data_IF_163328421506
#
_entry.id   IF_163328421506
#
_cell.length_a   1.000
_cell.length_b   1.000
_cell.length_c   1.000
_cell.angle_alpha   90.00
_cell.angle_beta   90.00
_cell.angle_gamma   90.00
#
_symmetry.space_group_name_H-M   'P 1'
#
loop_
_entity.id
_entity.type
_entity.pdbx_description
1 polymer ?
#
# COMPACT_ATOMS: atom_id res chain seq x y z
N UNK A 1 -12.52 38.68 20.61
CA UNK A 1 -11.40 39.23 20.03
C UNK A 1 -9.85 39.01 20.34
N UNK A 2 -9.00 39.28 19.26
CA UNK A 2 -7.97 39.05 18.95
C UNK A 2 -7.70 37.69 19.08
N UNK A 3 -6.44 37.06 18.01
CA UNK A 3 -6.04 36.88 16.84
C UNK A 3 -5.20 36.02 16.31
N UNK A 4 -5.69 35.66 14.95
CA UNK A 4 -4.60 34.50 14.35
C UNK A 4 -3.22 35.01 14.08
N UNK A 5 -2.30 33.79 14.05
CA UNK A 5 -1.18 34.37 13.95
C UNK A 5 -0.24 32.95 13.15
N UNK A 6 -0.29 32.64 11.56
CA UNK A 6 0.10 31.91 11.21
C UNK A 6 1.84 31.73 11.31
N UNK A 7 1.87 30.10 11.88
CA UNK A 7 3.56 30.03 12.06
C UNK A 7 3.99 29.75 10.81
N UNK A 8 4.61 30.47 9.77
CA UNK A 8 5.83 30.18 8.67
C UNK A 8 6.33 29.10 9.25
N UNK A 9 6.60 28.19 8.80
CA UNK A 9 7.37 26.86 9.11
C UNK A 9 8.29 26.57 7.92
N UNK A 10 9.54 27.17 7.58
CA UNK A 10 10.42 26.73 6.44
C UNK A 10 10.76 24.91 6.03
N UNK A 11 9.92 24.76 4.92
CA UNK A 11 9.95 23.34 4.38
C UNK A 11 11.42 22.75 4.01
N UNK A 12 12.83 22.46 4.99
CA UNK A 12 13.78 21.81 4.65
C UNK A 12 13.36 20.55 4.34
N UNK A 13 13.65 19.71 2.78
CA UNK A 13 13.51 18.95 2.27
C UNK A 13 13.98 17.86 2.83
N UNK A 14 13.23 17.35 3.92
CA UNK A 14 14.05 16.14 4.93
C UNK A 14 13.05 15.59 5.69
N UNK A 15 12.60 14.31 4.91
CA UNK A 15 12.33 13.40 5.29
C UNK A 15 11.33 13.48 6.78
N UNK A 16 9.81 13.99 6.66
CA UNK A 16 8.92 14.30 7.57
C UNK A 16 8.01 12.93 7.11
N UNK A 17 8.63 11.77 8.10
CA UNK A 17 7.63 10.82 8.14
C UNK A 17 6.60 11.49 9.13
N UNK A 18 5.31 11.93 8.70
CA UNK A 18 4.22 12.29 9.27
C UNK A 18 3.67 10.56 9.02
N UNK A 19 3.56 9.89 10.45
CA UNK A 19 2.98 9.04 10.65
C UNK A 19 1.40 10.07 11.01
N UNK A 20 1.02 10.31 10.17
CA UNK A 20 -0.65 10.89 10.63
C UNK A 20 -1.33 9.92 10.85
N UNK A 21 -1.47 9.04 12.15
CA UNK A 21 -2.00 8.38 12.51
C UNK A 21 -3.70 8.86 12.91
N UNK A 22 -4.19 9.01 11.86
CA UNK A 22 -5.44 9.43 11.70
C UNK A 22 -6.19 7.93 11.61
N UNK A 23 -7.05 7.40 11.98
CA UNK A 23 -7.44 6.21 11.76
C UNK A 23 -8.18 6.72 10.56
N UNK A 24 -8.01 6.56 9.37
CA UNK A 24 -8.49 6.80 7.81
C UNK A 24 -9.80 5.76 8.32
N UNK A 25 -11.29 6.20 7.57
CA UNK A 25 -12.25 5.99 7.92
C UNK A 25 -12.52 4.27 7.20
N UNK A 26 -13.82 4.20 7.55
CA UNK A 26 -13.92 2.54 6.29
C UNK A 26 -13.51 3.22 5.24
N UNK A 27 -12.09 2.98 4.59
CA UNK A 27 -11.71 2.87 3.61
C UNK A 27 -12.24 2.27 2.25
N UNK A 28 -12.98 2.47 1.10
CA UNK A 28 -12.69 2.01 0.26
C UNK A 28 -12.00 1.20 -0.21
N UNK A 29 -12.19 -0.40 -0.99
CA UNK A 29 -10.89 -0.97 -1.58
C UNK A 29 -10.33 -0.06 -2.14
N UNK A 30 -10.22 0.70 -3.08
CA UNK A 30 -9.54 1.25 -4.07
C UNK A 30 -8.38 2.60 -3.47
N UNK A 31 -9.29 3.07 -2.29
CA UNK A 31 -8.26 3.97 -1.82
C UNK A 31 -7.35 3.11 -0.70
N UNK A 32 -8.47 2.11 -0.11
CA UNK A 32 -6.95 1.40 0.91
C UNK A 32 -6.04 0.72 0.05
N UNK A 33 -6.17 0.46 -1.05
CA UNK A 33 -4.81 -0.26 -2.61
C UNK A 33 -4.11 1.06 -2.58
N UNK A 34 -4.41 2.16 -2.72
CA UNK A 34 -3.35 3.22 -3.05
C UNK A 34 -2.74 3.56 -1.34
N UNK A 35 -3.51 4.12 -0.71
CA UNK A 35 -2.80 3.66 0.53
C UNK A 35 -1.75 3.19 1.00
N UNK A 36 -1.75 1.74 0.75
CA UNK A 36 -0.83 0.64 0.70
C UNK A 36 -0.06 0.90 -0.08
N UNK A 37 -0.09 1.16 -1.68
CA UNK A 37 1.04 1.18 -2.55
C UNK A 37 1.84 2.71 -1.91
N UNK A 38 1.73 3.47 -1.45
CA UNK A 38 1.79 4.96 -1.06
C UNK A 38 2.61 4.46 0.77
N UNK A 39 2.35 3.46 1.13
CA UNK A 39 3.37 2.78 2.71
C UNK A 39 2.37 3.94 3.70
N UNK A 40 0.64 4.30 3.31
CA UNK A 40 0.06 5.23 4.49
C UNK A 40 -0.24 4.48 5.58
N UNK A 41 -0.54 2.88 4.76
CA UNK A 41 -1.40 1.99 6.02
C UNK A 41 -0.38 0.79 5.49
N UNK A 42 -0.69 0.30 7.28
CA UNK A 42 0.41 -1.31 6.69
C UNK A 42 -0.60 -1.91 6.38
N UNK A 43 0.49 -3.41 5.83
CA UNK A 43 -0.39 -4.76 5.53
C UNK A 43 -1.61 -5.29 6.43
N UNK A 44 -1.44 -5.01 7.71
CA UNK A 44 -2.43 -5.73 8.68
C UNK A 44 -3.49 -5.04 8.36
N UNK A 45 -3.52 -3.70 8.54
CA UNK A 45 -4.55 -2.59 8.33
C UNK A 45 -5.07 -2.77 7.11
N UNK A 46 -4.64 -3.23 6.04
CA UNK A 46 -5.19 -3.34 4.41
C UNK A 46 -5.80 -4.21 4.46
N UNK A 47 -5.31 -5.53 5.46
CA UNK A 47 -6.36 -6.59 5.28
C UNK A 47 -7.37 -6.51 5.87
N UNK A 48 -7.28 -5.94 7.09
CA UNK A 48 -8.74 -5.70 8.45
C UNK A 48 -10.13 -4.81 7.08
N UNK A 49 -9.56 -4.24 6.19
CA UNK A 49 -10.44 -3.02 5.25
C UNK A 49 -10.67 -4.07 4.25
N UNK A 50 -9.76 -4.59 3.70
CA UNK A 50 -10.30 -5.21 2.17
C UNK A 50 -10.59 -7.04 2.08
N UNK A 51 -10.60 -7.32 3.58
CA UNK A 51 -10.60 -8.68 3.39
C UNK A 51 -9.12 -9.44 3.21
N UNK A 52 -9.20 -11.13 3.01
CA UNK A 52 -8.48 -11.67 2.57
C UNK A 52 -8.19 -12.05 1.24
N UNK A 53 -8.98 -11.15 0.20
CA UNK A 53 -8.69 -11.23 -1.13
C UNK A 53 -7.29 -11.14 -1.49
N UNK A 54 -6.38 -10.39 -0.66
CA UNK A 54 -5.03 -9.74 -1.26
C UNK A 54 -3.81 -10.87 -0.34
N UNK A 55 -4.82 -11.73 0.58
CA UNK A 55 -4.19 -12.65 1.74
C UNK A 55 -2.46 -13.03 1.32
N UNK A 56 -2.62 -14.38 0.19
CA UNK A 56 -1.46 -14.41 -0.08
C UNK A 56 -0.13 -13.94 -1.04
N UNK A 57 -0.62 -12.81 -1.33
CA UNK A 57 0.08 -11.76 -1.78
C UNK A 57 0.51 -10.98 -0.87
N UNK A 58 0.14 -10.88 0.35
CA UNK A 58 0.46 -9.62 1.42
C UNK A 58 1.54 -10.93 2.14
N UNK A 59 1.00 -11.89 2.06
CA UNK A 59 2.04 -13.37 3.12
C UNK A 59 3.39 -13.06 2.69
N UNK A 60 3.16 -13.29 0.84
CA UNK A 60 4.42 -13.19 0.06
C UNK A 60 5.28 -12.50 0.13
N UNK A 61 4.56 -11.27 -0.05
CA UNK A 61 5.32 -9.75 0.29
C UNK A 61 6.71 -9.77 1.55
N UNK A 62 5.75 -10.11 2.44
CA UNK A 62 6.12 -10.08 4.05
C UNK A 62 7.18 -11.03 4.29
N UNK A 63 6.82 -12.30 3.65
CA UNK A 63 7.79 -13.30 3.72
C UNK A 63 9.64 -12.78 2.91
N UNK A 64 9.09 -11.94 1.73
CA UNK A 64 10.64 -11.63 0.90
C UNK A 64 11.05 -10.01 1.24
N UNK A 65 10.39 -9.82 2.06
CA UNK A 65 10.27 -8.15 2.88
C UNK A 65 10.06 -7.05 1.33
N UNK A 66 9.12 -7.45 0.93
CA UNK A 66 8.97 -6.80 -0.75
C UNK A 66 7.75 -5.58 -0.09
N UNK A 67 8.24 -4.42 -0.67
CA UNK A 67 7.54 -2.76 -0.56
C UNK A 67 6.12 -3.62 -1.55
N UNK A 68 4.97 -2.77 -1.56
CA UNK A 68 3.64 -3.06 -1.87
C UNK A 68 3.98 -1.80 -2.98
N UNK A 69 4.56 -1.19 -3.25
CA UNK A 69 4.97 0.67 -4.30
C UNK A 69 6.02 -0.18 -5.31
N UNK A 70 6.65 -0.95 -5.26
CA UNK A 70 7.75 -1.55 -6.05
C UNK A 70 7.24 -2.81 -7.09
N UNK A 71 6.36 -2.65 -7.97
CA UNK A 71 5.33 -3.44 -8.72
C UNK A 71 6.18 -4.04 -9.06
N UNK A 72 7.45 -4.18 -10.06
CA UNK A 72 8.43 -4.74 -11.04
C UNK A 72 9.28 -5.55 -9.84
N UNK A 73 9.87 -4.92 -8.71
CA UNK A 73 10.55 -5.96 -7.78
C UNK A 73 9.85 -7.23 -7.55
N UNK A 74 8.61 -7.28 -6.56
CA UNK A 74 7.30 -7.82 -6.67
C UNK A 74 6.98 -8.96 -7.93
N UNK A 75 6.73 -8.40 -8.77
CA UNK A 75 7.07 -9.32 -9.97
C UNK A 75 7.54 -10.16 -10.79
N UNK A 76 8.96 -9.59 -10.23
CA UNK A 76 10.16 -10.46 -10.39
C UNK A 76 10.80 -11.79 -9.04
N UNK A 77 10.15 -10.95 -8.06
CA UNK A 77 9.95 -12.20 -6.80
C UNK A 77 9.14 -12.89 -6.88
N UNK A 78 8.23 -12.73 -7.56
CA UNK A 78 7.16 -13.95 -7.88
C UNK A 78 7.52 -15.03 -8.94
N UNK A 79 8.13 -14.27 -9.82
CA UNK A 79 8.57 -15.13 -10.79
C UNK A 79 9.93 -15.76 -10.21
N UNK A 80 10.73 -15.35 -9.82
CA UNK A 80 12.34 -16.27 -9.00
C UNK A 80 11.66 -17.42 -8.29
N UNK A 81 10.55 -16.90 -7.03
CA UNK A 81 10.49 -17.77 -6.09
C UNK A 81 9.38 -18.74 -6.03
N UNK A 82 8.38 -18.15 -6.63
CA UNK A 82 7.02 -19.00 -6.70
C UNK A 82 7.68 -20.02 -7.91
N UNK A 83 7.38 -21.54 -7.87
CA UNK A 83 7.26 -22.87 -8.64
C UNK A 83 6.20 -23.43 -9.04
N UNK A 84 5.32 -23.07 -7.63
CA UNK A 84 4.18 -23.28 -8.47
C UNK A 84 2.85 -22.73 -9.41
N UNK A 85 3.30 -22.83 -10.38
CA UNK A 85 2.43 -22.11 -11.62
C UNK A 85 0.94 -21.53 -10.84
N UNK A 86 0.06 -22.40 -10.33
CA UNK A 86 -1.24 -22.19 -9.95
C UNK A 86 -0.88 -20.71 -8.78
N UNK A 87 -0.34 -20.86 -7.70
CA UNK A 87 0.08 -19.52 -6.78
C UNK A 87 0.87 -18.55 -7.61
N UNK A 88 1.59 -18.62 -8.45
CA UNK A 88 2.19 -17.45 -9.40
C UNK A 88 1.70 -17.00 -10.12
N UNK A 89 0.65 -17.43 -10.85
CA UNK A 89 -0.86 -16.46 -11.36
C UNK A 89 -2.08 -15.92 -10.23
N UNK A 90 -2.03 -16.83 -9.84
CA UNK A 90 -2.98 -15.93 -8.07
C UNK A 90 -2.31 -14.79 -7.56
N UNK A 91 -0.78 -15.18 -7.61
CA UNK A 91 0.03 -13.87 -6.84
C UNK A 91 -0.56 -12.38 -7.83
N UNK A 92 0.16 -12.94 -9.41
CA UNK A 92 -0.02 -11.90 -10.38
C UNK A 92 -0.95 -11.21 -10.42
N UNK A 93 -2.43 -12.23 -10.22
CA UNK A 93 -4.06 -11.61 -10.36
C UNK A 93 -3.90 -10.78 -9.24
N UNK A 94 -3.59 -11.00 -7.92
CA UNK A 94 -3.57 -10.20 -6.75
C UNK A 94 -3.07 -8.90 -6.84
N UNK A 95 -1.66 -9.07 -7.47
CA UNK A 95 -0.86 -7.99 -7.60
C UNK A 95 -1.17 -6.77 -8.79
N UNK A 96 -1.97 -7.45 -10.20
CA UNK A 96 -2.13 -6.47 -10.82
C UNK A 96 -4.04 -5.89 -10.07
N UNK A 97 -4.63 -6.47 -9.18
CA UNK A 97 -6.00 -6.11 -8.95
C UNK A 97 -5.29 -4.89 -7.85
N UNK A 98 -4.29 -4.99 -6.86
CA UNK A 98 -4.06 -4.21 -6.25
C UNK A 98 -3.47 -2.79 -6.89
N UNK A 99 -2.58 -3.33 -8.00
CA UNK A 99 -2.62 -1.97 -8.78
C UNK A 99 -3.38 -1.18 -9.69
N UNK A 100 -3.99 -2.00 -10.41
CA UNK A 100 -5.45 -1.43 -10.87
C UNK A 100 -6.13 -0.30 -10.00
N UNK A 101 -6.70 -1.33 -9.02
CA UNK A 101 -7.45 -0.59 -7.82
C UNK A 101 -6.79 0.69 -7.19
N UNK A 102 -5.40 0.75 -6.74
CA UNK A 102 -4.66 1.92 -6.40
C UNK A 102 -4.64 3.33 -7.36
N UNK A 103 -4.53 3.22 -8.64
CA UNK A 103 -4.16 3.24 -9.74
C UNK A 103 -6.08 4.47 -9.84
N UNK A 104 -6.39 3.99 -9.46
CA UNK A 104 -7.97 4.52 -9.62
C UNK A 104 -7.98 5.82 -8.75
N UNK A 105 -7.20 6.35 -7.94
CA UNK A 105 -7.53 7.04 -6.91
C UNK A 105 -6.38 8.59 -7.48
N UNK A 106 -6.08 8.40 -8.67
CA UNK A 106 -5.27 9.82 -9.51
C UNK A 106 -6.07 10.78 -10.23
N UNK A 107 -7.73 10.42 -9.65
CA UNK A 107 -8.99 11.50 -10.42
C UNK A 107 -9.48 12.38 -9.82
#
# INVERSE_FOLDING_TARGET
MAKEAAGTGEVSPGIIVRHTSRKIGELDACEACGCLIEGRISFSEFVDQVGEGYRELLEFMLEHDLHPGRRDEVLFCIECYVPSFRLRALLRRQLDLLYRNGAGVRG
#
